data_IF_969011382358
#
_entry.id   IF_969011382358
#
_cell.length_a   1.000
_cell.length_b   1.000
_cell.length_c   1.000
_cell.angle_alpha   90.00
_cell.angle_beta   90.00
_cell.angle_gamma   90.00
#
_symmetry.space_group_name_H-M   'P 1'
#
loop_
_entity.id
_entity.type
_entity.pdbx_description
1 polymer ?
#
# COMPACT_ATOMS: atom_id res chain seq x y z
N UNK A 1 -1.00 11.49 -23.64
CA UNK A 1 -2.19 10.69 -22.95
C UNK A 1 -2.92 11.73 -22.21
N UNK A 2 -4.22 11.50 -22.43
CA UNK A 2 -5.25 12.89 -22.05
C UNK A 2 -4.89 13.16 -20.56
N UNK A 3 -4.84 14.62 -20.68
CA UNK A 3 -5.23 15.68 -19.51
C UNK A 3 -5.99 14.87 -18.59
N UNK A 4 -6.19 14.29 -17.52
CA UNK A 4 -7.18 14.08 -16.94
C UNK A 4 -7.67 15.45 -16.35
N UNK A 5 -9.25 16.09 -16.73
CA UNK A 5 -9.87 17.49 -16.20
C UNK A 5 -9.22 17.69 -14.37
N UNK A 6 -8.62 18.56 -14.56
CA UNK A 6 -9.05 18.90 -12.39
C UNK A 6 -10.37 18.49 -12.45
N UNK A 7 -10.27 17.70 -10.80
CA UNK A 7 -11.36 16.93 -10.78
C UNK A 7 -12.07 17.90 -9.94
N UNK A 8 -13.39 18.22 -10.31
CA UNK A 8 -14.52 19.25 -9.53
C UNK A 8 -13.77 19.39 -8.13
N UNK A 9 -13.60 21.12 -7.98
CA UNK A 9 -13.67 21.50 -6.54
C UNK A 9 -14.15 20.51 -5.18
N UNK A 10 -15.75 20.25 -5.53
CA UNK A 10 -16.26 19.58 -4.13
C UNK A 10 -15.73 17.69 -4.03
N UNK A 11 -14.56 17.44 -5.36
CA UNK A 11 -14.02 15.89 -5.01
C UNK A 11 -12.93 15.57 -4.05
N UNK A 12 -12.49 17.05 -3.81
CA UNK A 12 -11.44 16.66 -3.27
C UNK A 12 -11.51 17.09 -1.84
N UNK A 13 -12.52 17.96 -1.21
CA UNK A 13 -13.25 18.28 -0.11
C UNK A 13 -14.13 16.81 0.50
N UNK A 14 -14.85 16.36 -0.44
CA UNK A 14 -15.77 14.94 -0.44
C UNK A 14 -14.80 13.76 0.06
N UNK A 15 -13.43 13.52 -0.91
CA UNK A 15 -12.48 12.66 -0.19
C UNK A 15 -12.23 12.91 1.09
N UNK A 16 -11.70 14.02 1.66
CA UNK A 16 -11.51 14.61 2.71
C UNK A 16 -12.37 13.95 3.98
N UNK A 17 -13.43 14.79 3.66
CA UNK A 17 -14.93 14.42 4.84
C UNK A 17 -15.80 13.50 4.18
N UNK A 18 -15.51 12.83 3.25
CA UNK A 18 -16.37 11.43 3.14
C UNK A 18 -17.58 11.66 3.49
N UNK A 19 -18.24 12.69 2.29
CA UNK A 19 -19.47 13.10 2.45
C UNK A 19 -20.50 13.39 3.76
N UNK A 20 -19.67 13.64 5.03
CA UNK A 20 -19.86 13.92 6.46
C UNK A 20 -20.49 15.41 6.57
N UNK A 21 -19.59 15.92 5.65
CA UNK A 21 -20.39 17.29 5.61
C UNK A 21 -21.88 17.89 5.49
N UNK A 22 -22.24 16.91 4.12
CA UNK A 22 -23.51 16.81 3.32
C UNK A 22 -24.43 16.58 4.73
N UNK A 23 -23.82 15.28 5.06
CA UNK A 23 -24.57 14.76 6.49
C UNK A 23 -24.93 15.29 7.87
N UNK A 24 -23.92 16.40 8.09
CA UNK A 24 -23.97 17.51 9.29
C UNK A 24 -24.79 18.15 8.95
N UNK A 25 -24.90 18.83 7.46
CA UNK A 25 -25.98 20.18 7.40
C UNK A 25 -27.29 19.45 7.72
N UNK A 26 -27.46 18.04 6.98
CA UNK A 26 -29.34 17.67 7.06
C UNK A 26 -29.54 17.44 8.61
N UNK A 27 -28.20 16.93 9.07
CA UNK A 27 -28.77 16.93 10.77
C UNK A 27 -29.32 18.16 11.61
N UNK A 28 -28.02 19.48 11.39
CA UNK A 28 -28.42 20.49 11.78
C UNK A 28 -29.60 20.83 11.40
N UNK A 29 -30.41 20.83 10.20
CA UNK A 29 -31.70 21.20 9.53
C UNK A 29 -32.91 20.29 10.50
N UNK A 30 -32.73 19.06 10.39
CA UNK A 30 -33.71 18.18 11.12
C UNK A 30 -33.95 18.43 12.58
N UNK A 31 -32.88 18.43 13.28
CA UNK A 31 -32.42 18.97 14.76
C UNK A 31 -33.12 20.32 15.03
N UNK A 32 -33.04 21.33 13.90
CA UNK A 32 -33.43 23.07 14.29
C UNK A 32 -35.01 22.68 13.74
N UNK A 33 -35.66 22.23 13.44
CA UNK A 33 -36.93 22.06 12.13
C UNK A 33 -37.82 21.49 13.19
N UNK A 34 -37.09 19.94 14.18
CA UNK A 34 -38.21 19.85 15.28
C UNK A 34 -38.29 20.49 16.35
N UNK A 35 -36.93 20.51 16.56
CA UNK A 35 -36.87 21.70 17.78
C UNK A 35 -37.86 23.04 17.62
N UNK A 36 -37.88 23.34 16.22
CA UNK A 36 -39.27 24.63 15.98
C UNK A 36 -40.63 24.08 16.36
N UNK A 37 -40.40 23.24 15.57
CA UNK A 37 -41.98 23.04 15.64
C UNK A 37 -42.33 22.37 17.11
N UNK A 38 -41.63 21.98 17.82
CA UNK A 38 -42.17 21.35 18.86
C UNK A 38 -42.63 22.82 19.59
N UNK A 39 -41.79 23.65 19.64
CA UNK A 39 -41.73 24.88 20.25
C UNK A 39 -43.07 25.75 20.64
N UNK A 40 -43.13 25.74 18.91
CA UNK A 40 -44.62 26.27 18.44
C UNK A 40 -45.49 25.35 18.77
N UNK A 41 -45.41 24.14 18.44
CA UNK A 41 -46.58 23.17 19.22
C UNK A 41 -47.50 23.92 20.62
N UNK A 42 -46.23 23.69 21.49
CA UNK A 42 -46.29 24.08 22.84
C UNK A 42 -46.99 25.42 22.77
N UNK A 43 -46.52 25.88 21.86
CA UNK A 43 -47.05 27.72 22.48
C UNK A 43 -48.57 27.70 21.80
N UNK A 44 -49.15 26.78 20.63
CA UNK A 44 -50.42 26.38 20.35
C UNK A 44 -51.11 26.17 21.72
N UNK A 45 -50.73 25.20 22.40
CA UNK A 45 -51.46 24.22 23.24
C UNK A 45 -51.73 25.42 24.49
N UNK A 46 -50.74 26.35 24.60
CA UNK A 46 -50.24 27.07 25.76
C UNK A 46 -51.52 28.21 25.40
N UNK A 47 -51.29 28.56 24.64
CA UNK A 47 -52.19 30.21 24.01
C UNK A 47 -53.87 29.47 23.96
N UNK A 48 -54.20 28.20 23.40
CA UNK A 48 -55.16 27.50 23.73
C UNK A 48 -55.61 27.38 24.97
N UNK A 49 -55.09 27.33 26.02
CA UNK A 49 -55.25 26.69 27.54
C UNK A 49 -56.00 27.83 27.96
N UNK A 50 -54.69 28.77 27.48
CA UNK A 50 -55.00 30.23 28.19
C UNK A 50 -56.33 30.89 27.82
N UNK A 51 -56.91 31.11 26.51
CA UNK A 51 -57.97 31.77 25.94
C UNK A 51 -59.35 30.99 26.79
N UNK A 52 -59.27 29.64 27.03
CA UNK A 52 -60.31 29.24 27.97
C UNK A 52 -61.30 28.58 26.65
N UNK A 53 -62.33 28.19 27.63
CA UNK A 53 -63.80 27.69 26.44
C UNK A 53 -64.60 29.53 26.21
N UNK A 54 -64.16 30.43 26.69
CA UNK A 54 -64.98 31.33 26.62
C UNK A 54 -64.71 31.87 25.20
N UNK A 55 -64.07 31.48 24.24
CA UNK A 55 -64.14 31.96 22.77
C UNK A 55 -63.63 30.51 21.68
N UNK A 56 -64.32 29.92 21.89
CA UNK A 56 -64.38 28.32 20.73
C UNK A 56 -64.41 28.88 19.62
N UNK A 57 -65.09 29.84 19.06
CA UNK A 57 -65.21 30.38 17.93
C UNK A 57 -63.79 31.18 17.50
N UNK A 58 -62.85 31.12 18.33
CA UNK A 58 -61.38 31.91 17.66
C UNK A 58 -60.41 30.83 17.85
N UNK A 59 -61.11 29.84 17.80
CA UNK A 59 -59.61 28.36 18.30
C UNK A 59 -59.40 27.89 16.85
N UNK A 60 -60.03 28.26 15.58
CA UNK A 60 -59.77 27.82 14.01
C UNK A 60 -59.03 29.23 13.41
N UNK A 61 -59.32 30.46 14.08
CA UNK A 61 -58.63 31.65 14.23
C UNK A 61 -56.75 31.66 14.53
N UNK A 62 -56.85 30.84 15.74
CA UNK A 62 -55.35 30.93 16.22
C UNK A 62 -54.67 29.66 15.60
N UNK A 63 -55.04 28.54 15.62
CA UNK A 63 -54.22 27.44 14.37
C UNK A 63 -53.90 28.04 12.93
N UNK A 64 -55.09 28.86 12.29
CA UNK A 64 -54.57 29.61 10.89
C UNK A 64 -53.43 30.42 10.82
N UNK A 65 -53.17 31.33 12.27
CA UNK A 65 -52.53 32.18 12.68
C UNK A 65 -50.88 31.54 13.37
N UNK A 66 -50.93 30.47 13.34
CA UNK A 66 -50.16 29.34 14.51
C UNK A 66 -49.88 28.90 12.79
N UNK A 67 -50.15 28.25 12.47
CA UNK A 67 -49.80 27.67 10.78
C UNK A 67 -48.96 28.81 10.11
N UNK A 68 -49.28 30.59 9.84
CA UNK A 68 -48.84 31.35 8.94
C UNK A 68 -47.44 32.13 9.79
N UNK A 69 -47.31 31.77 11.38
CA UNK A 69 -46.22 32.19 12.12
C UNK A 69 -45.27 30.91 11.88
N UNK A 70 -45.91 29.51 11.84
CA UNK A 70 -44.58 28.61 11.82
C UNK A 70 -44.06 28.28 10.44
N UNK A 71 -44.85 28.61 9.31
CA UNK A 71 -44.66 28.66 8.01
C UNK A 71 -43.56 29.93 7.96
N UNK A 72 -43.85 30.84 8.30
CA UNK A 72 -42.59 32.09 7.95
C UNK A 72 -41.26 31.62 8.74
N UNK A 73 -41.63 31.09 9.60
CA UNK A 73 -40.30 30.94 10.37
C UNK A 73 -39.67 29.63 9.87
N UNK A 74 -40.34 28.53 9.52
CA UNK A 74 -39.42 27.85 8.66
C UNK A 74 -39.04 28.60 7.40
N UNK A 75 -39.83 29.26 6.51
CA UNK A 75 -39.08 29.62 5.49
C UNK A 75 -37.78 30.32 6.02
N UNK A 76 -37.70 31.23 7.10
CA UNK A 76 -36.64 31.94 6.94
C UNK A 76 -35.58 31.64 7.55
N UNK A 77 -35.86 30.22 8.72
CA UNK A 77 -34.83 29.32 8.84
C UNK A 77 -34.26 28.60 7.45
N UNK A 78 -34.93 28.65 6.65
CA UNK A 78 -34.42 27.47 6.01
C UNK A 78 -33.52 28.60 4.94
N UNK A 79 -33.90 30.20 4.50
CA UNK A 79 -33.07 30.73 3.76
C UNK A 79 -31.31 30.70 5.07
N UNK A 80 -31.94 31.14 6.25
CA UNK A 80 -30.43 31.22 6.94
C UNK A 80 -29.43 30.24 7.23
N UNK A 81 -30.17 28.91 6.96
CA UNK A 81 -29.65 27.79 7.52
C UNK A 81 -29.00 27.40 5.99
N UNK A 82 -29.66 28.12 4.67
CA UNK A 82 -29.03 27.65 3.42
C UNK A 82 -27.80 28.83 3.45
N UNK A 83 -27.50 30.00 3.67
CA UNK A 83 -26.98 30.95 3.78
C UNK A 83 -25.39 30.77 4.51
N UNK A 84 -25.52 29.82 6.12
CA UNK A 84 -24.86 29.25 6.92
C UNK A 84 -23.87 28.45 6.23
N UNK A 85 -25.04 27.36 5.66
CA UNK A 85 -24.20 25.79 4.88
C UNK A 85 -23.24 26.47 3.89
N UNK A 86 -23.48 27.84 2.84
CA UNK A 86 -22.68 28.21 2.11
C UNK A 86 -21.20 28.71 2.54
N UNK A 87 -21.27 29.50 3.81
CA UNK A 87 -20.40 30.04 4.60
C UNK A 87 -19.78 29.33 5.25
N UNK A 88 -19.99 28.16 5.94
CA UNK A 88 -19.54 26.57 6.43
C UNK A 88 -19.10 26.09 4.90
N UNK A 89 -19.47 25.79 3.98
CA UNK A 89 -18.63 25.18 2.45
C UNK A 89 -17.50 26.21 2.49
N UNK A 90 -17.43 27.45 2.27
CA UNK A 90 -16.84 28.12 1.26
C UNK A 90 -15.54 28.68 2.45
N UNK A 91 -15.51 28.47 3.56
CA UNK A 91 -14.78 29.33 4.69
C UNK A 91 -14.50 27.97 5.95
N UNK A 92 -15.14 26.81 5.65
CA UNK A 92 -14.58 26.11 7.18
C UNK A 92 -13.97 24.59 6.45
N UNK A 93 -14.82 24.24 5.40
CA UNK A 93 -14.96 23.19 5.26
C UNK A 93 -14.20 23.04 3.38
N UNK A 94 -13.99 24.48 2.98
CA UNK A 94 -12.77 24.21 1.97
C UNK A 94 -11.64 24.57 2.33
N UNK A 95 -10.97 23.09 1.70
CA UNK A 95 -9.57 23.21 1.53
C UNK A 95 -8.77 24.47 0.53
N UNK A 96 -8.10 24.67 1.15
CA UNK A 96 -7.14 25.88 -0.21
C UNK A 96 -6.22 25.14 -0.90
N UNK A 97 -6.55 25.98 -2.47
CA UNK A 97 -6.28 25.12 -3.53
C UNK A 97 -4.26 25.19 -2.96
N UNK A 98 -3.74 25.81 -2.33
CA UNK A 98 -2.71 25.40 -1.62
C UNK A 98 -2.28 25.00 -0.83
N UNK A 99 -3.19 24.20 -0.39
CA UNK A 99 -2.71 23.03 0.71
C UNK A 99 -2.71 21.57 -0.19
N UNK A 100 -2.14 20.72 -0.10
CA UNK A 100 -2.10 19.36 -0.17
C UNK A 100 -2.28 18.39 0.61
N UNK A 101 -3.09 17.69 0.51
CA UNK A 101 -3.24 16.40 1.40
C UNK A 101 -2.17 15.49 1.24
N UNK A 102 -2.32 14.97 2.76
CA UNK A 102 -1.08 13.85 3.36
C UNK A 102 -1.32 12.83 2.26
N UNK A 103 -2.19 12.26 1.69
CA UNK A 103 -2.12 11.29 0.97
C UNK A 103 -1.92 11.40 -0.81
N UNK A 104 -1.65 12.48 -0.97
CA UNK A 104 -1.60 12.99 -2.01
C UNK A 104 -0.12 13.24 -2.47
N UNK A 105 0.71 13.70 -1.21
CA UNK A 105 2.41 14.39 -1.03
C UNK A 105 2.83 12.85 -1.36
N UNK A 106 2.44 11.30 -1.67
CA UNK A 106 3.18 10.64 -2.25
C UNK A 106 3.16 10.40 -3.89
N UNK A 107 1.98 11.13 -4.30
CA UNK A 107 1.73 11.25 -6.09
C UNK A 107 2.62 12.40 -6.17
N UNK A 108 2.95 13.43 -5.47
CA UNK A 108 3.96 14.62 -5.75
C UNK A 108 5.33 14.28 -6.28
N UNK A 109 5.94 12.97 -5.78
CA UNK A 109 7.24 12.69 -5.97
C UNK A 109 7.49 12.45 -6.87
N UNK A 110 6.83 11.62 -7.42
CA UNK A 110 7.45 10.38 -8.91
C UNK A 110 7.04 11.21 -9.89
N UNK A 111 7.44 12.19 -10.98
CA UNK A 111 7.54 12.22 -12.48
C UNK A 111 7.53 11.25 -12.88
N UNK A 112 6.40 10.99 -14.02
CA UNK A 112 6.27 9.63 -14.44
C UNK A 112 6.99 8.65 -15.16
N UNK A 113 8.10 9.70 -15.69
CA UNK A 113 9.39 9.27 -15.93
C UNK A 113 10.38 8.75 -14.94
N UNK A 114 10.49 8.95 -13.94
CA UNK A 114 11.25 8.34 -12.95
C UNK A 114 10.55 6.85 -12.18
N UNK A 115 9.11 6.04 -12.80
CA UNK A 115 8.71 5.57 -12.49
C UNK A 115 9.04 4.17 -13.63
N UNK A 116 9.14 4.87 -14.93
CA UNK A 116 9.35 3.64 -15.93
C UNK A 116 10.97 3.15 -15.44
N UNK A 117 12.00 4.41 -15.01
CA UNK A 117 13.45 4.35 -15.11
C UNK A 117 13.46 3.20 -13.69
N UNK A 118 12.89 3.26 -12.88
CA UNK A 118 12.87 2.55 -11.82
C UNK A 118 12.84 1.06 -12.34
N UNK A 119 11.25 1.22 -12.83
CA UNK A 119 11.12 -0.75 -13.75
C UNK A 119 12.06 -1.04 -14.19
N UNK A 120 12.74 -0.30 -15.15
CA UNK A 120 13.93 -0.65 -15.76
C UNK A 120 15.00 -1.08 -15.21
N UNK A 121 15.21 -0.24 -14.11
CA UNK A 121 16.22 -0.88 -13.27
C UNK A 121 16.37 -2.16 -12.30
N UNK A 122 14.54 -2.55 -12.23
CA UNK A 122 14.23 -3.58 -11.32
C UNK A 122 14.13 -4.41 -12.44
N UNK A 123 14.08 -4.95 -13.70
CA UNK A 123 13.86 -5.66 -14.79
C UNK A 123 15.61 -6.07 -15.04
N UNK A 124 16.17 -4.80 -15.06
CA UNK A 124 18.01 -5.04 -14.82
C UNK A 124 18.40 -6.16 -14.03
N UNK A 125 18.07 -5.60 -13.07
CA UNK A 125 18.56 -6.68 -11.66
C UNK A 125 17.83 -7.77 -11.55
N UNK A 126 16.84 -8.21 -11.79
CA UNK A 126 16.20 -9.55 -11.79
C UNK A 126 16.46 -9.92 -13.20
N UNK A 127 17.66 -9.66 -14.36
CA UNK A 127 17.43 -10.53 -15.00
C UNK A 127 19.13 -10.66 -14.71
N UNK A 128 19.77 -9.86 -14.17
CA UNK A 128 21.46 -10.04 -13.41
C UNK A 128 21.29 -11.62 -12.30
N UNK A 129 20.22 -11.23 -11.78
CA UNK A 129 20.24 -12.52 -10.63
C UNK A 129 19.81 -13.94 -10.90
N UNK A 130 18.98 -13.76 -12.61
CA UNK A 130 18.62 -14.96 -12.67
C UNK A 130 20.45 -15.94 -13.00
N UNK A 131 21.19 -14.61 -13.99
CA UNK A 131 22.09 -15.10 -14.98
C UNK A 131 23.16 -15.25 -13.62
N UNK A 132 23.25 -14.93 -12.23
CA UNK A 132 23.80 -15.26 -10.95
C UNK A 132 23.41 -16.55 -10.56
N UNK A 133 21.92 -16.93 -10.80
CA UNK A 133 21.53 -18.44 -10.14
C UNK A 133 22.05 -19.37 -11.18
N UNK A 134 22.24 -19.37 -12.65
CA UNK A 134 22.95 -20.07 -13.49
C UNK A 134 24.36 -20.28 -13.14
N UNK A 135 25.19 -19.10 -12.54
CA UNK A 135 26.21 -19.26 -12.58
C UNK A 135 26.43 -20.37 -11.57
N UNK A 136 25.66 -20.45 -10.47
CA UNK A 136 25.62 -21.11 -9.52
C UNK A 136 25.61 -22.33 -9.32
N UNK A 137 24.35 -22.28 -10.38
CA UNK A 137 24.16 -24.23 -10.74
C UNK A 137 25.89 -24.53 -11.18
N UNK A 138 26.17 -23.73 -12.34
CA UNK A 138 27.49 -24.59 -12.96
C UNK A 138 28.70 -24.52 -11.93
N UNK A 139 29.10 -23.68 -10.93
CA UNK A 139 29.98 -24.11 -10.52
C UNK A 139 29.45 -25.11 -9.22
N UNK A 140 28.12 -25.02 -8.85
CA UNK A 140 27.96 -26.55 -8.28
C UNK A 140 28.44 -27.69 -9.05
N UNK A 141 27.95 -27.53 -10.24
CA UNK A 141 28.37 -28.92 -11.50
C UNK A 141 29.97 -29.11 -11.27
N UNK A 142 30.69 -28.11 -11.54
CA UNK A 142 31.64 -28.23 -11.40
C UNK A 142 32.84 -28.53 -9.98
N UNK A 143 32.42 -28.41 -9.36
CA UNK A 143 32.61 -28.75 -7.78
C UNK A 143 31.98 -30.26 -7.80
N UNK A 144 31.36 -30.59 -8.03
CA UNK A 144 30.93 -32.20 -8.27
C UNK A 144 31.58 -33.11 -9.31
N UNK A 145 32.13 -32.21 -10.07
CA UNK A 145 32.83 -32.99 -11.40
C UNK A 145 34.58 -33.40 -10.46
N UNK A 146 34.91 -32.35 -9.83
CA UNK A 146 36.54 -32.02 -8.72
C UNK A 146 35.93 -33.08 -7.87
N UNK A 147 34.96 -33.27 -7.27
CA UNK A 147 34.72 -34.12 -5.80
C UNK A 147 35.25 -35.59 -6.60
N UNK A 148 34.88 -35.74 -7.68
CA UNK A 148 34.52 -37.51 -8.79
C UNK A 148 35.85 -36.76 -8.90
N UNK A 149 36.76 -36.18 -9.27
CA UNK A 149 37.87 -36.61 -10.04
C UNK A 149 39.07 -36.68 -9.22
N UNK A 150 39.04 -35.78 -7.83
CA UNK A 150 39.79 -36.07 -6.82
C UNK A 150 40.32 -37.13 -6.75
N UNK A 151 39.40 -38.36 -5.80
CA UNK A 151 40.10 -39.66 -5.38
C UNK A 151 40.57 -40.37 -6.50
N UNK A 152 40.17 -40.05 -8.18
CA UNK A 152 40.56 -40.94 -9.24
C UNK A 152 42.36 -40.57 -8.98
N UNK A 153 42.72 -38.68 -9.44
CA UNK A 153 43.46 -38.51 -9.17
C UNK A 153 44.58 -38.98 -7.96
N UNK A 154 44.19 -39.03 -6.66
CA UNK A 154 44.81 -39.32 -5.78
C UNK A 154 45.21 -41.12 -5.65
N UNK A 155 43.75 -42.08 -6.43
CA UNK A 155 44.09 -43.25 -6.35
C UNK A 155 45.26 -43.52 -7.51
N UNK A 156 45.68 -43.07 -8.67
CA UNK A 156 46.65 -43.36 -10.06
C UNK A 156 47.73 -42.73 -9.15
N UNK A 157 47.85 -41.35 -8.40
CA UNK A 157 49.45 -41.25 -7.63
C UNK A 157 49.83 -41.85 -6.59
N UNK A 158 48.90 -42.77 -5.63
CA UNK A 158 49.00 -43.83 -4.73
C UNK A 158 49.79 -45.19 -5.81
N UNK A 159 48.87 -45.04 -6.61
CA UNK A 159 49.53 -46.54 -7.72
C UNK A 159 50.88 -46.42 -8.09
N UNK A 160 51.27 -45.12 -8.66
CA UNK A 160 52.36 -44.93 -9.12
C UNK A 160 53.34 -45.15 -7.90
N UNK A 161 52.79 -44.34 -6.95
CA UNK A 161 54.09 -44.33 -5.93
C UNK A 161 54.20 -45.53 -5.32
N UNK A 162 53.21 -46.74 -5.16
CA UNK A 162 53.44 -47.66 -5.34
C UNK A 162 54.42 -48.81 -6.11
N UNK A 163 54.41 -48.54 -7.43
CA UNK A 163 55.02 -48.81 -8.74
C UNK A 163 56.56 -48.70 -8.16
N UNK A 164 56.93 -46.89 -8.35
CA UNK A 164 58.18 -46.66 -7.83
C UNK A 164 58.83 -47.52 -6.95
N UNK A 165 58.20 -47.91 -5.34
CA UNK A 165 58.66 -48.65 -4.35
C UNK A 165 58.76 -49.69 -4.79
N UNK A 166 57.90 -50.21 -5.99
CA UNK A 166 58.58 -51.74 -6.31
C UNK A 166 59.21 -52.00 -7.24
N UNK A 167 59.67 -51.18 -7.85
CA UNK A 167 60.93 -50.67 -8.49
C UNK A 167 62.36 -50.39 -8.04
N UNK A 168 62.43 -49.73 -7.12
CA UNK A 168 63.34 -49.73 -5.84
C UNK A 168 63.48 -51.07 -4.85
N UNK A 169 62.87 -51.79 -4.60
CA UNK A 169 63.10 -52.40 -3.90
C UNK A 169 63.44 -54.01 -4.73
N UNK A 170 63.11 -53.95 -6.14
CA UNK A 170 63.69 -55.48 -6.86
C UNK A 170 64.61 -54.77 -7.47
N UNK A 171 65.88 -53.39 -7.53
CA UNK A 171 66.72 -52.87 -7.64
C UNK A 171 67.61 -53.47 -6.46
N UNK A 172 67.19 -54.23 -5.71
CA UNK A 172 68.14 -54.24 -4.22
C UNK A 172 68.08 -55.61 -4.44
N UNK A 173 68.61 -56.19 -4.68
CA UNK A 173 69.37 -57.92 -4.77
C UNK A 173 70.13 -57.44 -5.86
N UNK A 174 71.30 -57.04 -5.34
CA UNK A 174 73.08 -57.36 -5.91
C UNK A 174 73.58 -59.26 -6.34
N UNK A 175 72.27 -59.90 -5.68
CA UNK A 175 72.97 -61.09 -5.62
C UNK A 175 73.02 -61.73 -7.23
N UNK A 176 71.95 -61.66 -7.93
CA UNK A 176 71.99 -62.52 -8.93
C UNK A 176 72.55 -62.06 -10.08
N UNK A 177 72.98 -60.89 -9.91
CA UNK A 177 73.60 -59.63 -10.73
C UNK A 177 75.76 -59.78 -11.00
N UNK A 178 75.77 -60.09 -9.40
CA UNK A 178 77.08 -61.02 -8.98
C UNK A 178 76.86 -62.62 -9.57
N UNK A 179 76.19 -63.41 -9.16
CA UNK A 179 76.24 -64.62 -9.43
C UNK A 179 76.60 -65.04 -11.02
N UNK A 180 75.64 -63.88 -11.74
CA UNK A 180 76.04 -64.17 -13.40
C UNK A 180 77.23 -63.49 -13.77
N UNK A 181 77.87 -62.75 -13.32
CA UNK A 181 78.92 -61.95 -13.49
C UNK A 181 80.33 -63.37 -13.23
N UNK A 182 80.03 -63.90 -12.25
CA UNK A 182 81.47 -64.87 -11.81
C UNK A 182 81.56 -66.33 -12.36
N UNK A 183 80.09 -66.00 -13.63
CA UNK A 183 80.07 -67.74 -14.33
C UNK A 183 81.27 -67.00 -15.52
N UNK A 184 81.05 -65.81 -16.23
CA UNK A 184 82.05 -65.55 -17.27
C UNK A 184 83.14 -65.43 -17.27
N UNK A 185 83.54 -65.68 -16.26
CA UNK A 185 85.57 -65.98 -15.45
C UNK A 185 85.69 -67.27 -15.68
N UNK A 186 84.70 -68.02 -15.90
CA UNK A 186 85.19 -69.34 -16.02
C UNK A 186 84.71 -70.46 -16.99
N UNK A 187 84.83 -69.82 -17.91
CA UNK A 187 84.66 -70.48 -19.46
C UNK A 187 85.71 -70.09 -20.34
#
# INVERSE_FOLDING_TARGET
>A
MEDKPPLEKDEYEIRFYDRAVRELYREVEYIYFNSANDAFSNMAKLVKKQLGEAKKDKVDQIDRNYDLVSKRVVDETKKQLGALQNMMEQKIFHIPDDVVLPEDMCQMRYANTTGSKVDQQFDQILGRFEAIRFLKSAVNDEIQCFENLFPLTQALYEDIEKCSERIESNLVKPSTLEQLLKVEHLL
#
